data_IF_573696483871
#
_entry.id   IF_573696483871
#
_cell.length_a   1.000
_cell.length_b   1.000
_cell.length_c   1.000
_cell.angle_alpha   90.00
_cell.angle_beta   90.00
_cell.angle_gamma   90.00
#
_symmetry.space_group_name_H-M   'P 1'
#
loop_
_entity.id
_entity.type
_entity.pdbx_description
1 polymer ?
#
# COMPACT_ATOMS: atom_id res chain seq x y z
N UNK A 1 2.87 -10.28 -21.05
CA UNK A 1 3.12 -10.02 -20.07
C UNK A 1 0.99 -10.09 -18.64
N UNK A 2 1.78 -11.29 -18.06
CA UNK A 2 0.03 -11.95 -17.76
C UNK A 2 -0.90 -10.71 -16.73
N UNK A 3 -1.92 -11.09 -15.87
CA UNK A 3 -2.63 -10.48 -15.16
C UNK A 3 -2.10 -10.80 -14.02
N UNK A 4 -1.79 -11.75 -13.56
CA UNK A 4 -1.14 -11.87 -12.44
C UNK A 4 0.11 -11.03 -12.24
N UNK A 5 1.07 -10.45 -13.17
CA UNK A 5 2.15 -9.93 -13.50
C UNK A 5 1.76 -7.78 -13.52
N UNK A 6 0.17 -8.02 -13.94
CA UNK A 6 -0.16 -6.55 -14.00
C UNK A 6 -0.63 -6.64 -12.83
N UNK A 7 -1.19 -6.86 -12.49
CA UNK A 7 -1.76 -7.19 -10.07
C UNK A 7 -0.51 -6.61 -9.19
N UNK A 8 0.61 -7.51 -9.69
CA UNK A 8 2.09 -7.45 -8.60
C UNK A 8 2.51 -5.85 -8.90
N UNK A 9 2.46 -6.02 -10.38
CA UNK A 9 3.51 -4.34 -10.38
C UNK A 9 2.26 -3.32 -9.66
N UNK A 10 0.96 -3.60 -10.05
CA UNK A 10 0.21 -2.36 -9.26
C UNK A 10 0.66 -2.52 -7.91
N UNK A 11 0.56 -3.34 -7.09
CA UNK A 11 0.83 -3.52 -5.63
C UNK A 11 2.13 -3.26 -5.33
N UNK A 12 3.09 -3.62 -6.09
CA UNK A 12 4.32 -2.72 -6.21
C UNK A 12 4.81 -1.39 -5.65
N UNK A 13 3.75 -1.09 -6.69
CA UNK A 13 3.71 0.52 -6.61
C UNK A 13 2.98 1.34 -6.23
N UNK A 14 1.96 0.81 -4.98
CA UNK A 14 1.29 0.80 -3.97
C UNK A 14 1.86 0.73 -3.28
N UNK A 15 2.37 -0.30 -2.58
CA UNK A 15 3.70 -0.59 -1.41
C UNK A 15 5.26 0.60 -1.78
N UNK A 16 5.24 0.81 -2.93
CA UNK A 16 6.52 1.91 -2.89
C UNK A 16 6.05 3.29 -2.31
N UNK A 17 4.57 3.91 -2.30
CA UNK A 17 4.28 4.66 -1.69
C UNK A 17 3.80 4.86 -0.35
N UNK A 18 3.77 4.09 -0.04
CA UNK A 18 2.84 3.54 1.67
C UNK A 18 4.81 3.56 2.32
N UNK A 19 5.38 2.87 1.74
CA UNK A 19 6.80 2.46 2.34
C UNK A 19 7.42 3.46 2.33
N UNK A 20 7.21 5.00 1.79
CA UNK A 20 7.87 6.13 2.13
C UNK A 20 7.51 6.51 3.56
N UNK A 21 6.84 6.32 3.93
CA UNK A 21 6.10 6.85 5.58
C UNK A 21 6.72 6.15 6.28
N UNK A 22 7.38 5.01 6.33
CA UNK A 22 7.59 4.16 7.65
C UNK A 22 8.62 3.57 7.56
N UNK A 23 9.35 3.12 8.63
CA UNK A 23 10.27 1.74 8.47
C UNK A 23 10.07 0.46 8.26
N UNK A 24 8.86 -0.14 8.83
CA UNK A 24 8.55 -1.10 8.48
C UNK A 24 7.77 -1.26 7.24
N UNK A 25 8.77 -1.91 6.39
CA UNK A 25 8.03 -2.07 5.09
C UNK A 25 6.88 -2.79 4.70
N UNK A 26 5.97 -2.72 4.13
CA UNK A 26 5.46 -3.74 3.54
C UNK A 26 5.33 -5.44 2.76
N UNK A 27 4.72 -5.81 2.80
CA UNK A 27 4.84 -7.55 2.07
C UNK A 27 4.00 -7.71 1.04
N UNK A 28 4.27 -8.50 -0.27
CA UNK A 28 3.40 -8.64 -1.39
C UNK A 28 3.61 -10.60 -1.14
N UNK A 29 2.23 -10.77 -0.96
CA UNK A 29 2.40 -12.50 -1.14
C UNK A 29 1.20 -12.60 -2.15
N UNK A 30 1.65 -13.64 -3.09
CA UNK A 30 1.13 -14.46 -4.04
C UNK A 30 0.59 -15.87 -3.88
N UNK A 31 -0.67 -16.34 -3.56
CA UNK A 31 -1.07 -17.68 -3.31
C UNK A 31 -1.88 -17.80 -4.51
N UNK A 32 -2.85 -18.89 -4.69
CA UNK A 32 -3.10 -19.31 -5.56
C UNK A 32 -4.39 -18.68 -7.02
N UNK A 33 -5.07 -18.20 -5.83
CA UNK A 33 -6.33 -17.42 -6.24
C UNK A 33 -6.19 -15.97 -5.63
N UNK A 34 -5.18 -15.27 -5.61
CA UNK A 34 -4.84 -14.16 -4.43
C UNK A 34 -3.87 -13.25 -4.67
N UNK A 35 -3.31 -11.95 -4.66
CA UNK A 35 -2.37 -11.34 -4.42
C UNK A 35 -2.36 -10.35 -3.61
N UNK A 36 -2.12 -10.23 -2.31
CA UNK A 36 -2.15 -9.57 -0.84
C UNK A 36 -0.91 -8.86 -0.60
N UNK A 37 -1.38 -7.26 -0.52
CA UNK A 37 -0.14 -6.72 0.42
C UNK A 37 -0.93 -6.43 1.32
N UNK A 38 0.57 -6.79 2.36
CA UNK A 38 0.56 -6.41 3.61
C UNK A 38 1.28 -5.25 4.09
N UNK A 39 0.50 -4.17 4.90
CA UNK A 39 0.72 -3.26 5.41
C UNK A 39 1.11 -3.08 6.67
N UNK A 40 1.77 -2.14 7.45
CA UNK A 40 2.02 -2.18 8.61
C UNK A 40 0.31 -1.30 9.21
N UNK A 41 -0.09 -1.87 10.30
CA UNK A 41 -1.32 -1.14 10.47
C UNK A 41 -1.58 0.27 11.28
N UNK A 42 -0.51 0.86 11.29
CA UNK A 42 -0.48 2.30 11.85
C UNK A 42 -0.07 3.18 10.44
N UNK A 43 0.02 2.14 9.22
CA UNK A 43 0.27 2.91 8.43
C UNK A 43 -0.45 4.49 8.34
N UNK A 44 -1.66 4.75 7.98
CA UNK A 44 -2.54 6.37 8.29
C UNK A 44 -1.96 7.10 9.55
N UNK A 45 -1.37 6.87 10.10
CA UNK A 45 -0.55 7.34 11.60
C UNK A 45 0.97 7.71 11.22
N UNK A 46 1.40 6.91 10.40
CA UNK A 46 2.74 6.99 9.71
C UNK A 46 2.69 8.22 9.23
N UNK A 47 2.05 8.46 7.95
CA UNK A 47 1.58 9.18 6.76
C UNK A 47 1.33 10.49 7.00
N UNK A 48 0.34 10.39 8.02
CA UNK A 48 -0.55 11.96 8.10
C UNK A 48 -0.78 12.07 10.11
N UNK A 49 -0.06 11.79 10.38
CA UNK A 49 0.46 11.90 11.96
C UNK A 49 -1.02 11.49 12.49
N UNK A 50 -0.91 11.74 14.01
CA UNK A 50 -2.42 11.80 14.99
C UNK A 50 -2.71 13.24 15.61
N UNK A 51 -3.83 13.37 15.78
CA UNK A 51 -4.60 14.32 15.87
C UNK A 51 -4.11 14.40 17.74
N UNK A 52 -4.29 15.55 18.72
CA UNK A 52 -4.90 15.73 19.46
C UNK A 52 -6.22 15.02 20.50
N UNK A 53 -5.94 14.65 21.43
CA UNK A 53 -7.10 14.21 22.59
C UNK A 53 -6.82 12.54 23.27
N UNK A 54 -7.27 12.00 22.73
CA UNK A 54 -6.78 10.61 24.17
C UNK A 54 -5.40 10.29 23.86
N UNK A 55 -5.07 9.57 24.98
CA UNK A 55 -3.35 9.27 25.21
C UNK A 55 -2.73 8.06 24.50
N UNK A 56 -2.34 8.17 23.92
CA UNK A 56 -1.50 6.80 23.01
C UNK A 56 -1.12 6.03 24.05
N UNK A 57 -1.04 4.89 23.71
CA UNK A 57 -0.44 3.62 24.78
C UNK A 57 0.98 4.10 24.52
N UNK A 58 1.56 4.23 25.90
CA UNK A 58 2.91 4.50 26.09
C UNK A 58 3.99 3.49 26.36
N UNK A 59 3.76 2.19 26.10
CA UNK A 59 4.12 0.52 26.34
C UNK A 59 5.21 0.36 24.52
N UNK A 60 4.55 1.17 23.68
CA UNK A 60 5.60 1.36 22.33
C UNK A 60 6.44 2.69 22.56
N UNK A 61 6.47 3.46 23.25
CA UNK A 61 6.96 4.56 23.11
C UNK A 61 8.21 4.11 24.04
N UNK A 62 7.91 3.52 25.30
CA UNK A 62 8.80 2.97 26.28
C UNK A 62 10.29 2.01 25.17
N UNK A 63 9.46 1.27 24.69
CA UNK A 63 10.38 0.79 23.37
C UNK A 63 11.06 1.46 22.18
N UNK A 64 10.68 2.52 21.89
CA UNK A 64 10.98 3.41 20.98
C UNK A 64 11.93 4.65 21.45
N UNK A 65 11.95 4.79 22.94
CA UNK A 65 12.57 6.13 23.67
C UNK A 65 14.24 5.02 23.64
N UNK A 66 14.16 3.74 24.15
CA UNK A 66 15.33 2.72 24.26
C UNK A 66 15.63 2.50 23.14
N UNK A 67 15.06 1.86 22.19
CA UNK A 67 15.94 2.22 20.96
C UNK A 67 16.27 3.13 20.28
N UNK A 68 16.10 4.18 21.10
CA UNK A 68 16.76 5.56 20.23
C UNK A 68 17.60 6.15 21.24
N UNK A 69 18.23 5.24 22.40
CA UNK A 69 19.48 5.54 23.65
C UNK A 69 18.95 6.50 23.96
N UNK A 70 17.89 7.63 24.17
CA UNK A 70 17.32 8.61 24.59
C UNK A 70 17.26 8.38 25.79
N UNK A 71 17.40 7.14 26.55
CA UNK A 71 17.38 6.96 28.27
C UNK A 71 18.58 6.40 28.57
N UNK A 72 19.01 6.22 29.93
CA UNK A 72 19.74 5.36 30.41
C UNK A 72 19.16 4.20 31.28
N UNK A 73 17.75 4.18 31.89
CA UNK A 73 17.26 3.21 32.91
C UNK A 73 16.15 3.18 32.05
N UNK A 74 15.25 1.73 32.68
CA UNK A 74 13.94 1.71 32.65
C UNK A 74 13.05 2.93 32.96
N UNK A 75 13.35 3.10 34.49
CA UNK A 75 12.34 4.01 35.16
C UNK A 75 12.37 5.77 33.89
N UNK A 76 13.55 5.91 33.74
CA UNK A 76 14.00 6.93 32.65
C UNK A 76 12.82 7.01 31.59
N UNK A 77 13.11 5.65 30.86
CA UNK A 77 12.14 5.64 29.71
C UNK A 77 10.65 5.53 29.42
N UNK A 78 9.91 4.80 31.07
CA UNK A 78 8.96 5.11 31.46
C UNK A 78 8.17 6.51 31.41
N UNK A 79 8.98 7.21 32.41
CA UNK A 79 8.60 8.72 32.12
C UNK A 79 8.76 9.72 30.97
N UNK A 80 9.67 9.40 30.33
CA UNK A 80 9.66 10.05 28.64
C UNK A 80 8.88 9.73 27.88
N UNK A 81 8.44 8.27 27.89
CA UNK A 81 7.27 7.95 26.98
C UNK A 81 6.36 8.30 27.61
N UNK A 82 5.80 8.33 28.86
CA UNK A 82 4.62 9.16 29.48
C UNK A 82 4.54 10.76 28.56
N UNK A 83 5.84 11.47 29.20
CA UNK A 83 5.91 12.96 28.77
C UNK A 83 5.45 12.95 26.92
N UNK A 84 5.96 12.33 26.18
CA UNK A 84 5.88 12.34 24.54
C UNK A 84 4.15 11.92 24.53
N UNK A 85 3.88 10.83 25.50
CA UNK A 85 2.49 10.51 25.43
C UNK A 85 1.34 11.55 25.29
N UNK A 86 1.69 12.51 26.59
CA UNK A 86 1.00 13.20 27.01
C UNK A 86 1.22 14.55 26.16
N UNK A 87 2.11 15.17 25.56
CA UNK A 87 2.27 15.88 24.37
C UNK A 87 1.69 15.47 23.27
N UNK A 88 1.83 14.35 22.86
CA UNK A 88 0.68 13.91 21.49
C UNK A 88 -0.68 13.71 21.92
N UNK A 89 -0.90 13.75 22.97
CA UNK A 89 -2.41 13.72 23.59
C UNK A 89 -2.54 15.07 23.62
N UNK A 90 -1.86 16.23 24.19
CA UNK A 90 -2.42 17.58 23.96
C UNK A 90 -2.06 18.42 22.64
N UNK A 91 -1.22 17.97 21.63
CA UNK A 91 -1.25 18.83 20.52
C UNK A 91 -0.67 17.84 19.13
N UNK A 92 -1.12 16.64 19.09
CA UNK A 92 -0.97 15.99 17.80
C UNK A 92 0.24 15.41 17.45
N UNK A 93 1.01 15.08 16.88
CA UNK A 93 2.07 14.44 16.18
C UNK A 93 2.31 15.79 15.16
N UNK A 94 3.88 16.44 15.11
CA UNK A 94 3.83 17.02 13.92
C UNK A 94 3.55 17.08 12.48
N UNK A 95 3.47 15.76 12.16
CA UNK A 95 2.58 15.40 10.62
C UNK A 95 1.24 14.94 10.49
N UNK A 96 0.71 15.62 11.50
CA UNK A 96 -0.77 15.52 11.69
C UNK A 96 -1.18 16.58 10.36
N UNK A 97 -2.03 15.85 9.60
CA UNK A 97 -3.46 16.40 9.03
C UNK A 97 -4.45 16.40 9.23
N UNK A 98 -4.95 17.63 9.38
CA UNK A 98 -6.70 17.84 9.64
C UNK A 98 -7.67 17.29 8.96
N UNK A 99 -8.49 15.90 8.53
CA UNK A 99 -9.20 15.04 7.51
C UNK A 99 -8.71 14.97 6.76
N UNK A 100 -7.83 14.35 6.70
CA UNK A 100 -6.60 13.21 5.82
C UNK A 100 -7.24 12.47 5.23
N UNK A 101 -7.20 12.37 3.71
CA UNK A 101 -7.54 10.65 3.04
C UNK A 101 -7.29 9.27 4.14
N UNK A 102 -7.91 8.10 4.17
CA UNK A 102 -7.28 6.82 4.01
C UNK A 102 -5.99 7.14 3.38
N UNK A 103 -4.98 6.36 3.84
CA UNK A 103 -3.38 6.44 3.04
C UNK A 103 -3.31 5.23 2.31
N UNK A 104 -4.27 4.26 2.76
CA UNK A 104 -4.52 3.05 1.48
C UNK A 104 -5.24 3.71 0.34
N UNK A 105 -6.37 4.00 0.72
CA UNK A 105 -7.05 4.38 -0.26
C UNK A 105 -6.90 5.38 -1.62
N UNK A 106 -6.15 6.60 -0.78
CA UNK A 106 -5.14 7.34 -1.82
C UNK A 106 -4.29 6.55 -2.33
N UNK A 107 -3.70 5.69 -1.99
CA UNK A 107 -2.29 5.10 -2.58
C UNK A 107 -2.74 4.32 -3.75
N UNK A 108 -3.79 3.57 -3.48
CA UNK A 108 -4.01 2.81 -4.51
C UNK A 108 -5.37 3.84 -5.57
N UNK A 109 -5.81 4.77 -5.61
CA UNK A 109 -6.75 5.35 -6.47
C UNK A 109 -5.29 6.45 -7.16
N UNK A 110 -4.37 7.29 -6.53
CA UNK A 110 -2.98 7.35 -7.43
C UNK A 110 -2.41 6.23 -8.55
N UNK A 111 -2.48 4.83 -8.32
CA UNK A 111 -2.20 3.82 -9.25
C UNK A 111 -3.61 3.23 -10.16
N UNK A 112 -4.39 3.36 -9.87
CA UNK A 112 -5.24 2.61 -9.89
C UNK A 112 -5.82 2.75 -11.73
N UNK A 113 -5.60 3.57 -11.80
CA UNK A 113 -5.91 4.21 -13.20
C UNK A 113 -4.64 3.46 -14.62
N UNK A 114 -3.50 2.99 -14.25
CA UNK A 114 -2.28 2.47 -15.36
C UNK A 114 -2.46 1.50 -14.81
N UNK A 115 -3.06 0.67 -13.78
CA UNK A 115 -3.10 -0.59 -13.78
C UNK A 115 -4.62 -0.88 -14.66
N UNK A 116 -6.04 -0.40 -14.62
CA UNK A 116 -6.75 -0.28 -15.08
C UNK A 116 -6.76 -0.64 -16.81
N UNK A 117 -6.04 0.89 -17.12
CA UNK A 117 -5.70 0.66 -18.23
C UNK A 117 -4.97 -0.86 -19.04
N UNK A 118 -3.86 -1.09 -18.21
CA UNK A 118 -3.17 -3.04 -18.63
C UNK A 118 -3.74 -3.94 -18.09
N UNK A 119 -5.02 -3.77 -17.73
CA UNK A 119 -5.84 -4.88 -17.48
C UNK A 119 -6.54 -4.90 -18.61
N UNK A 120 -7.27 -3.73 -19.37
CA UNK A 120 -8.24 -3.92 -20.32
C UNK A 120 -7.22 -3.76 -21.67
N UNK A 121 -6.11 -3.53 -21.64
CA UNK A 121 -5.49 -3.14 -22.92
C UNK A 121 -5.16 -5.40 -22.92
N UNK A 122 -4.81 -5.87 -22.19
CA UNK A 122 -4.18 -6.93 -22.17
C UNK A 122 -5.85 -7.89 -22.40
N UNK A 123 -6.87 -7.49 -21.49
CA UNK A 123 -8.04 -8.64 -22.32
C UNK A 123 -8.41 -8.24 -23.71
N UNK A 124 -8.27 -6.63 -24.12
CA UNK A 124 -8.42 -6.28 -25.93
C UNK A 124 -7.84 -7.43 -26.99
N UNK A 125 -6.19 -7.52 -26.04
CA UNK A 125 -5.32 -8.18 -27.20
C UNK A 125 -5.98 -10.03 -27.29
N UNK A 126 -6.08 -10.13 -25.92
CA UNK A 126 -6.47 -11.93 -25.79
C UNK A 126 -8.19 -12.45 -26.67
N UNK A 127 -8.92 -11.52 -26.57
CA UNK A 127 -10.28 -11.61 -27.42
C UNK A 127 -9.77 -11.18 -28.70
N UNK A 128 -9.03 -10.40 -29.35
CA UNK A 128 -8.32 -10.02 -30.41
C UNK A 128 -7.92 -11.50 -30.79
N UNK A 129 -7.05 -11.79 -30.13
CA UNK A 129 -6.15 -13.44 -30.32
C UNK A 129 -7.14 -14.44 -30.95
N UNK A 130 -8.16 -14.52 -29.91
CA UNK A 130 -9.20 -15.37 -30.10
C UNK A 130 -10.31 -15.20 -31.31
N UNK A 131 -10.70 -14.15 -31.61
CA UNK A 131 -11.61 -13.76 -32.48
C UNK A 131 -10.71 -14.07 -33.79
N UNK A 132 -9.49 -13.59 -34.07
CA UNK A 132 -8.69 -14.06 -35.31
C UNK A 132 -8.52 -15.70 -35.29
N UNK A 133 -8.29 -16.43 -34.42
CA UNK A 133 -8.22 -17.71 -34.10
C UNK A 133 -9.35 -18.45 -35.09
N UNK A 134 -10.67 -17.91 -34.46
CA UNK A 134 -11.88 -18.25 -35.19
C UNK A 134 -12.71 -17.86 -36.18
N UNK A 135 -11.70 -16.87 -36.80
CA UNK A 135 -12.14 -16.29 -38.59
C UNK A 135 -11.54 -17.41 -39.34
N UNK A 136 -10.19 -17.41 -38.67
CA UNK A 136 -8.89 -17.71 -39.62
C UNK A 136 -9.47 -19.65 -39.73
N UNK A 137 -10.43 -20.05 -38.90
CA UNK A 137 -10.77 -21.75 -38.69
C UNK A 137 -12.13 -21.19 -39.62
N UNK A 138 -12.61 -20.23 -39.48
CA UNK A 138 -14.38 -20.00 -40.12
C UNK A 138 -14.04 -19.77 -41.63
N UNK A 139 -13.41 -19.16 -42.01
CA UNK A 139 -12.99 -18.94 -43.81
C UNK A 139 -12.11 -20.12 -44.25
N UNK A 140 -12.86 -20.82 -45.57
CA UNK A 140 -12.59 -21.81 -46.13
C UNK A 140 -11.05 -21.47 -47.11
N UNK A 141 -10.20 -22.26 -47.00
CA UNK A 141 -8.79 -21.67 -47.73
C UNK A 141 -9.16 -21.33 -49.49
N UNK A 142 -10.25 -21.20 -49.95
CA UNK A 142 -10.66 -21.10 -51.23
C UNK A 142 -11.15 -20.03 -51.90
N UNK A 143 -11.56 -18.90 -51.27
CA UNK A 143 -12.44 -17.70 -51.18
C UNK A 143 -11.34 -16.42 -51.69
N UNK A 144 -10.48 -16.57 -52.12
CA UNK A 144 -8.89 -15.75 -51.89
C UNK A 144 -8.32 -15.76 -53.91
N UNK A 145 -8.76 -16.50 -54.49
CA UNK A 145 -8.50 -17.17 -55.75
C UNK A 145 -9.83 -17.01 -57.34
N UNK A 146 -9.62 -15.54 -57.59
CA UNK A 146 -10.62 -15.24 -58.49
C UNK A 146 -9.81 -14.19 -59.50
#
# INVERSE_FOLDING_TARGET
MDLKDIAIEFLKLVKKDLDKSTTRKGRIESDKDSITLFTPSHIQFARYGRGAGKMPPVEPLVDWVKQKGLVKSDKEALGTAWAIAKSISKKGTKNYVKNAPNAIEEAIDKYFRPYQDKVNQKYIDTLNEELEEKYRKAIPPNLGKE
#
